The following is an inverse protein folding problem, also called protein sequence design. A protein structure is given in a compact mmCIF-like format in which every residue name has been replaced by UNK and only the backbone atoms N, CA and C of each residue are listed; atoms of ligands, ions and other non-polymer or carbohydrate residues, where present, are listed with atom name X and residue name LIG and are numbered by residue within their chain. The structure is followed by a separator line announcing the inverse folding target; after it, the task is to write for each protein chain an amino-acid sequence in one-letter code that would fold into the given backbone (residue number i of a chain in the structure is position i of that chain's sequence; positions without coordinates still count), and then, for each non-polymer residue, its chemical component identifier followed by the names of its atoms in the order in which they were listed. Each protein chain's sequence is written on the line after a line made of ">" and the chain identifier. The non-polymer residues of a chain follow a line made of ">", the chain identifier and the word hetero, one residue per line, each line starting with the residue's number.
data_IF_491707953534
#
_entry.id   IF_491707953534
#
_cell.length_a   1.000
_cell.length_b   1.000
_cell.length_c   1.000
_cell.angle_alpha   90.00
_cell.angle_beta   90.00
_cell.angle_gamma   90.00
#
_symmetry.space_group_name_H-M   'P 1'
#
loop_
_entity.id
_entity.type
_entity.pdbx_description
1 polymer ?
#
# COMPACT_ATOMS: atom_id res chain seq x y z
N UNK A 1 11.38 -7.14 -9.80
CA UNK A 1 10.11 -6.49 -10.05
C UNK A 1 10.30 -5.11 -10.49
N UNK A 2 8.80 -4.51 -11.05
CA UNK A 2 8.66 -3.65 -11.08
C UNK A 2 8.16 -2.02 -9.86
N UNK A 3 9.37 -1.06 -9.34
CA UNK A 3 8.99 -0.52 -8.52
C UNK A 3 8.74 0.81 -9.29
N UNK A 4 8.33 2.18 -7.77
CA UNK A 4 8.69 3.03 -7.61
C UNK A 4 9.78 3.40 -6.99
N UNK A 5 10.65 4.00 -7.33
CA UNK A 5 11.65 4.34 -6.58
C UNK A 5 11.81 5.98 -5.69
N UNK A 6 12.45 6.21 -4.93
CA UNK A 6 12.49 7.60 -4.54
C UNK A 6 13.68 8.15 -5.30
N UNK A 7 13.84 9.05 -5.98
CA UNK A 7 13.97 10.35 -6.98
C UNK A 7 13.51 11.83 -6.37
N UNK A 8 14.67 12.32 -5.89
CA UNK A 8 14.47 13.33 -5.38
C UNK A 8 14.45 14.70 -6.42
N UNK A 9 14.72 14.63 -7.35
CA UNK A 9 14.61 15.29 -8.95
C UNK A 9 13.33 14.80 -9.87
N UNK A 10 12.88 14.04 -9.22
CA UNK A 10 11.43 13.72 -10.17
C UNK A 10 10.32 14.31 -9.17
N UNK A 11 8.93 15.27 -9.98
CA UNK A 11 8.30 15.59 -9.88
C UNK A 11 7.48 14.45 -8.79
N UNK A 12 6.92 14.70 -7.16
CA UNK A 12 6.85 14.11 -6.70
C UNK A 12 7.63 13.43 -5.48
N UNK A 13 9.13 13.08 -6.22
CA UNK A 13 9.86 12.18 -5.49
C UNK A 13 9.61 10.69 -5.86
N UNK A 14 8.95 10.75 -7.13
CA UNK A 14 9.34 9.35 -7.49
C UNK A 14 9.19 9.04 -9.34
N UNK A 15 10.16 7.68 -9.39
CA UNK A 15 10.91 6.91 -10.94
C UNK A 15 9.94 5.93 -10.84
N UNK A 16 9.38 5.47 -11.99
CA UNK A 16 9.49 3.80 -11.95
C UNK A 16 10.84 3.52 -12.39
N UNK A 17 10.93 2.42 -11.61
CA UNK A 17 12.73 1.78 -12.09
C UNK A 17 12.46 0.59 -12.03
N UNK A 18 13.20 -0.54 -12.73
CA UNK A 18 13.89 -2.14 -12.34
C UNK A 18 14.17 -2.48 -11.17
N UNK A 19 13.86 -3.27 -10.12
CA UNK A 19 14.92 -3.60 -8.66
C UNK A 19 14.82 -4.95 -8.54
N UNK A 20 15.28 -5.67 -7.87
CA UNK A 20 15.75 -7.10 -7.54
C UNK A 20 14.62 -7.08 -7.37
N UNK A 21 14.02 -8.64 -7.52
CA UNK A 21 12.58 -9.20 -6.51
C UNK A 21 13.23 -9.42 -4.81
N UNK A 22 12.41 -8.94 -3.98
CA UNK A 22 12.36 -9.33 -2.52
C UNK A 22 12.95 -10.73 -1.86
N UNK A 23 14.09 -10.68 -1.58
CA UNK A 23 13.83 -12.14 -0.90
C UNK A 23 13.46 -12.04 0.78
N UNK A 24 12.49 -12.93 0.97
CA UNK A 24 11.80 -12.28 2.42
C UNK A 24 12.70 -12.67 3.16
N UNK A 25 12.79 -12.53 4.49
CA UNK A 25 13.47 -12.65 5.46
C UNK A 25 12.17 -13.60 6.70
N UNK A 26 12.99 -14.96 7.52
CA UNK A 26 12.04 -15.45 7.61
C UNK A 26 10.62 -15.50 8.44
N UNK A 27 10.73 -14.18 9.25
CA UNK A 27 9.47 -13.80 9.65
C UNK A 27 8.52 -12.30 8.58
N UNK A 28 9.11 -12.73 7.44
CA UNK A 28 8.36 -12.00 6.52
C UNK A 28 7.52 -12.78 5.06
N UNK A 29 6.29 -12.35 5.15
CA UNK A 29 5.48 -12.75 3.57
C UNK A 29 6.00 -11.82 2.23
N UNK A 30 6.14 -12.66 1.40
CA UNK A 30 5.87 -12.15 0.12
C UNK A 30 4.47 -11.86 -0.52
N UNK A 31 4.00 -10.74 -0.84
CA UNK A 31 3.05 -10.50 -1.59
C UNK A 31 3.26 -10.20 -3.06
N UNK A 32 2.47 -10.54 -3.84
CA UNK A 32 2.10 -10.10 -5.17
C UNK A 32 0.99 -8.58 -4.77
N UNK A 33 1.45 -7.59 -4.87
CA UNK A 33 0.69 -6.42 -4.94
C UNK A 33 0.06 -6.15 -5.93
N UNK A 34 -1.49 -6.32 -5.92
CA UNK A 34 -2.47 -5.46 -7.03
C UNK A 34 -3.06 -4.50 -6.53
N UNK A 35 -2.65 -3.53 -6.04
CA UNK A 35 -3.14 -2.36 -5.10
C UNK A 35 -1.74 -1.49 -3.97
N UNK A 36 -2.40 -0.40 -4.19
CA UNK A 36 -1.01 0.36 -3.25
C UNK A 36 -1.94 1.74 -2.49
N UNK A 37 -1.50 2.33 -2.15
CA UNK A 37 -2.14 3.44 -1.90
C UNK A 37 -1.14 4.64 -0.96
N UNK A 38 -1.42 5.78 -2.03
CA UNK A 38 -0.56 7.17 -1.33
C UNK A 38 -1.32 7.69 -0.64
N UNK A 39 -0.75 7.90 0.86
CA UNK A 39 -0.74 8.64 2.16
C UNK A 39 -0.47 9.97 1.60
N UNK A 40 -1.24 11.22 2.38
CA UNK A 40 -0.84 12.77 2.10
C UNK A 40 0.39 12.41 2.98
N UNK A 41 0.48 12.00 4.21
CA UNK A 41 1.36 12.26 5.53
C UNK A 41 3.16 11.37 4.41
N UNK A 42 2.92 10.39 3.55
CA UNK A 42 3.78 10.04 3.38
C UNK A 42 4.68 10.66 2.08
N UNK A 43 3.48 11.63 1.55
CA UNK A 43 3.99 12.33 0.12
C UNK A 43 4.60 13.91 0.61
N UNK A 44 3.79 14.15 1.67
CA UNK A 44 4.71 15.66 2.17
C UNK A 44 5.43 15.50 2.98
N UNK A 45 5.56 14.45 3.69
CA UNK A 45 6.40 14.25 4.96
C UNK A 45 7.44 13.20 4.82
N UNK A 46 7.22 12.36 4.13
CA UNK A 46 8.37 11.11 3.94
C UNK A 46 9.30 11.36 2.61
N UNK A 47 8.47 11.15 1.75
CA UNK A 47 9.31 10.94 -0.05
C UNK A 47 10.37 12.30 -0.27
N UNK A 48 10.42 13.25 0.14
CA UNK A 48 11.15 14.30 0.17
C UNK A 48 12.40 14.17 1.21
N UNK A 49 12.44 13.25 2.19
CA UNK A 49 13.43 12.87 3.18
C UNK A 49 13.94 11.52 3.10
N UNK A 50 13.48 10.56 2.52
CA UNK A 50 13.52 8.91 2.57
C UNK A 50 14.78 8.91 2.08
N UNK A 51 15.60 7.75 1.94
CA UNK A 51 17.11 7.69 1.04
C UNK A 51 16.72 7.74 -0.42
N UNK A 52 17.45 8.10 -1.54
CA UNK A 52 17.31 8.38 -2.44
C UNK A 52 17.62 6.32 -2.76
N UNK A 53 16.74 6.54 -4.55
CA UNK A 53 16.57 4.86 -4.68
C UNK A 53 16.14 3.88 -3.94
N UNK A 54 15.31 4.30 -2.41
CA UNK A 54 14.38 3.29 -2.04
C UNK A 54 13.24 3.13 -2.51
N UNK A 55 12.74 2.13 -2.11
CA UNK A 55 11.43 1.56 -2.23
C UNK A 55 10.32 2.15 -1.12
N UNK A 56 9.54 3.39 -1.65
CA UNK A 56 8.72 3.50 -0.52
C UNK A 56 7.56 2.95 -0.58
N UNK A 57 6.70 3.47 0.64
CA UNK A 57 4.89 2.88 0.47
C UNK A 57 4.34 2.20 2.11
N UNK A 58 3.29 2.62 2.48
CA UNK A 58 2.73 2.12 3.47
C UNK A 58 2.06 1.41 3.60
N UNK A 59 1.18 1.25 2.15
CA UNK A 59 0.03 0.63 2.13
C UNK A 59 -0.27 -0.26 0.97
N UNK A 60 -0.50 -1.71 1.05
CA UNK A 60 -0.25 -2.47 -0.15
C UNK A 60 -1.49 -3.37 0.03
N UNK A 61 -2.16 -3.70 -0.92
CA UNK A 61 -3.47 -4.71 -1.24
C UNK A 61 -2.79 -5.96 -2.42
N UNK A 62 -2.65 -6.77 -2.29
CA UNK A 62 -2.69 -8.11 -3.09
C UNK A 62 -2.96 -9.59 -2.23
N UNK A 63 -1.86 -10.78 -3.14
CA UNK A 63 -1.94 -12.46 -2.49
C UNK A 63 -0.85 -12.61 -1.94
N UNK A 64 -0.97 -13.59 -0.60
CA UNK A 64 0.20 -13.69 -0.15
C UNK A 64 0.97 -14.29 -1.11
N UNK A 65 2.28 -14.58 -1.77
CA UNK A 65 2.53 -15.84 -2.83
C UNK A 65 4.32 -16.49 -2.23
N UNK A 66 4.39 -16.01 -0.97
CA UNK A 66 4.78 -17.04 0.09
C UNK A 66 4.99 -16.77 1.49
N UNK A 67 4.41 -17.67 2.12
CA UNK A 67 4.30 -17.43 3.41
C UNK A 67 5.28 -17.20 4.56
N UNK A 68 5.23 -16.16 5.42
CA UNK A 68 6.61 -16.42 6.41
C UNK A 68 7.37 -18.02 6.83
N UNK A 69 8.64 -17.72 6.92
CA UNK A 69 9.30 -19.24 7.19
C UNK A 69 8.99 -19.74 8.86
N UNK A 70 8.76 -18.70 9.89
CA UNK A 70 9.12 -19.31 10.94
C UNK A 70 7.89 -20.29 11.56
N UNK A 71 7.64 -21.40 10.42
CA UNK A 71 7.14 -22.11 11.29
C UNK A 71 5.33 -22.54 11.70
N UNK A 72 4.40 -21.27 11.82
CA UNK A 72 3.45 -20.99 12.59
C UNK A 72 2.46 -21.60 11.04
N UNK A 73 1.77 -22.98 11.60
CA UNK A 73 1.07 -23.55 10.93
C UNK A 73 -0.23 -22.65 10.61
N UNK A 74 -0.86 -22.44 9.88
CA UNK A 74 -2.43 -22.14 9.30
C UNK A 74 -2.99 -21.08 10.34
N UNK A 75 -4.06 -20.14 9.75
CA UNK A 75 -4.43 -19.31 10.59
C UNK A 75 -3.84 -17.92 10.71
N UNK A 76 -2.46 -17.31 9.92
CA UNK A 76 -1.99 -16.36 9.98
C UNK A 76 -3.03 -14.87 9.35
N UNK A 77 -3.41 -14.20 10.74
CA UNK A 77 -3.97 -12.78 10.56
C UNK A 77 -2.73 -11.75 10.63
N UNK A 78 -2.83 -10.89 9.37
CA UNK A 78 -2.45 -9.75 9.50
C UNK A 78 -2.34 -9.25 10.90
N UNK A 79 -1.76 -9.23 12.19
CA UNK A 79 -2.89 -9.29 13.76
C UNK A 79 -1.54 -7.67 13.67
N UNK A 80 -0.97 -7.05 13.19
CA UNK A 80 -0.36 -5.56 13.06
C UNK A 80 -0.59 -4.25 12.46
N UNK A 81 -2.20 -4.38 12.31
CA UNK A 81 -2.67 -3.06 11.70
C UNK A 81 -2.22 -1.99 12.43
N UNK A 82 -1.17 -0.95 12.98
CA UNK A 82 -0.48 0.06 13.48
C UNK A 82 -1.45 1.11 13.46
N UNK A 83 -2.52 1.08 14.53
CA UNK A 83 -3.10 2.17 15.03
C UNK A 83 -2.74 2.37 15.89
N UNK A 84 -2.69 3.98 15.63
CA UNK A 84 -1.55 4.38 17.26
C UNK A 84 -1.51 4.20 19.01
N UNK A 85 -2.84 3.63 18.67
CA UNK A 85 -3.32 2.98 20.12
C UNK A 85 -3.76 1.90 20.60
N UNK A 86 -3.67 1.18 19.44
CA UNK A 86 -3.74 -0.69 20.17
C UNK A 86 -5.13 -0.85 20.25
N UNK A 87 -6.50 0.08 20.10
CA UNK A 87 -7.57 -0.56 20.35
C UNK A 87 -8.17 -1.76 20.13
N UNK A 88 -8.29 -2.79 21.36
CA UNK A 88 -8.93 -4.24 21.66
C UNK A 88 -10.43 -4.18 20.59
N UNK A 89 -10.53 -4.86 19.89
CA UNK A 89 -11.68 -5.21 19.25
C UNK A 89 -11.74 -5.02 17.55
N UNK A 90 -10.83 -3.95 17.22
CA UNK A 90 -10.28 -4.28 15.90
C UNK A 90 -11.20 -5.29 15.01
N UNK A 91 -10.50 -6.31 14.83
CA UNK A 91 -10.71 -7.30 14.50
C UNK A 91 -12.15 -7.70 14.28
N UNK A 92 -12.33 -7.86 15.52
CA UNK A 92 -14.19 -8.08 15.05
C UNK A 92 -14.93 -6.56 14.23
N UNK A 93 -14.43 -5.46 14.65
CA UNK A 93 -14.97 -4.40 13.58
C UNK A 93 -14.43 -4.51 12.01
N UNK A 94 -13.22 -4.88 11.91
CA UNK A 94 -12.78 -4.89 10.10
C UNK A 94 -13.64 -6.62 10.05
N UNK A 95 -14.09 -7.83 10.69
CA UNK A 95 -15.08 -8.51 10.23
C UNK A 95 -15.89 -8.40 9.73
N UNK A 96 -16.64 -7.44 10.47
CA UNK A 96 -17.55 -6.68 10.34
C UNK A 96 -18.23 -6.04 9.25
N UNK A 97 -17.33 -4.97 9.05
CA UNK A 97 -16.70 -4.14 7.39
C UNK A 97 -16.95 -5.07 6.65
N UNK A 98 -15.97 -5.79 6.41
CA UNK A 98 -15.88 -7.02 5.21
C UNK A 98 -16.85 -7.81 5.01
N UNK A 99 -17.61 -8.25 6.10
CA UNK A 99 -19.24 -8.74 5.85
C UNK A 99 -19.94 -8.16 5.10
N UNK A 100 -20.02 -6.64 5.59
CA UNK A 100 -20.45 -5.66 4.79
C UNK A 100 -20.54 -5.74 3.69
N UNK A 101 -19.48 -5.23 3.56
CA UNK A 101 -18.82 -5.22 1.93
C UNK A 101 -19.36 -6.20 1.17
N UNK A 102 -18.99 -7.52 1.18
CA UNK A 102 -19.51 -8.88 0.87
C UNK A 102 -20.70 -8.71 0.57
N UNK A 103 -21.18 -8.28 2.01
CA UNK A 103 -23.02 -9.11 1.06
C UNK A 103 -23.51 -7.96 0.32
N UNK A 104 -22.83 -6.50 -0.01
CA UNK A 104 -22.91 -5.13 -0.88
C UNK A 104 -23.77 -4.21 0.17
N UNK A 105 -24.07 -4.74 1.53
CA UNK A 105 -24.60 -3.35 2.53
C UNK A 105 -24.12 -1.85 2.80
N UNK A 106 -22.57 -2.44 2.37
CA UNK A 106 -21.27 -0.97 2.19
C UNK A 106 -20.43 -1.12 1.17
N UNK A 107 -20.75 0.07 0.71
CA UNK A 107 -19.98 0.41 -0.91
C UNK A 107 -18.75 1.47 -0.09
N UNK A 108 -17.27 1.07 -0.24
CA UNK A 108 -16.36 1.89 -0.07
C UNK A 108 -16.13 2.93 -0.93
N UNK A 109 -16.60 3.98 -0.23
CA UNK A 109 -16.15 4.81 -1.24
C UNK A 109 -14.67 6.10 -1.86
N UNK A 110 -14.27 5.36 -2.51
CA UNK A 110 -12.68 5.43 -2.66
C UNK A 110 -12.96 6.92 -3.88
N UNK A 111 -12.06 8.28 -2.85
CA UNK A 111 -12.43 9.43 -3.53
C UNK A 111 -11.03 9.89 -5.16
N UNK A 112 -9.88 8.79 -5.07
CA UNK A 112 -9.22 9.14 -6.12
C UNK A 112 -9.35 7.44 -6.38
N UNK A 113 -8.94 7.03 -7.55
CA UNK A 113 -8.41 5.47 -7.97
C UNK A 113 -7.86 5.44 -9.45
N UNK A 114 -7.39 4.99 -9.93
CA UNK A 114 -6.29 4.87 -11.12
C UNK A 114 -5.21 3.85 -11.61
N UNK A 115 -4.61 4.21 -12.58
CA UNK A 115 -3.27 3.23 -13.30
C UNK A 115 -1.85 3.67 -12.22
N UNK A 116 -1.54 2.47 -12.11
CA UNK A 116 -0.19 2.94 -10.87
C UNK A 116 0.80 3.82 -11.84
N UNK A 117 0.82 4.05 -13.60
CA UNK A 117 1.37 4.99 -13.95
C UNK A 117 1.25 5.92 -13.72
N UNK A 118 -0.62 6.53 -13.41
CA UNK A 118 -0.30 7.93 -13.25
C UNK A 118 0.02 8.33 -11.64
N UNK A 119 1.09 7.89 -10.86
CA UNK A 119 1.62 8.31 -9.64
C UNK A 119 1.85 9.78 -9.54
N UNK A 120 2.21 10.24 -10.54
CA UNK A 120 2.82 12.04 -10.66
C UNK A 120 1.56 12.98 -10.47
N UNK A 121 -0.06 12.48 -11.39
CA UNK A 121 -0.87 13.38 -10.41
C UNK A 121 -1.92 12.62 -9.29
N UNK A 122 -1.17 11.43 -9.01
CA UNK A 122 -1.99 10.96 -7.65
C UNK A 122 -1.47 11.88 -6.63
N UNK A 123 0.20 11.95 -6.55
CA UNK A 123 0.95 12.99 -5.77
C UNK A 123 0.91 14.65 -5.58
N UNK A 124 0.41 14.90 -7.18
CA UNK A 124 0.06 16.50 -7.43
C UNK A 124 -1.00 16.60 -6.81
N UNK A 125 -2.33 15.58 -6.86
CA UNK A 125 -3.50 16.21 -6.35
C UNK A 125 -3.88 16.11 -5.21
N UNK A 126 -2.75 14.97 -4.37
CA UNK A 126 -2.62 14.84 -2.99
C UNK A 126 -1.94 16.10 -2.64
N UNK A 127 -0.75 16.76 -2.84
CA UNK A 127 -0.05 18.17 -2.64
C UNK A 127 -0.60 19.48 -2.85
N UNK A 128 -1.83 19.13 -3.58
CA UNK A 128 -2.13 20.67 -4.01
C UNK A 128 -3.59 20.46 -3.49
N UNK A 129 -4.29 19.84 -2.67
CA UNK A 129 -5.40 19.26 -1.08
C UNK A 129 -6.51 19.21 -2.01
N UNK A 130 -6.50 18.96 -3.35
CA UNK A 130 -7.45 18.70 -3.68
C UNK A 130 -8.28 16.84 -3.82
N UNK A 131 -7.60 15.80 -2.84
CA UNK A 131 -8.10 14.80 -2.30
C UNK A 131 -8.33 14.88 -0.92
N UNK A 132 -9.17 14.83 -0.51
CA UNK A 132 -9.54 13.98 1.14
C UNK A 132 -9.12 13.00 1.27
N UNK A 133 -8.46 12.63 2.10
CA UNK A 133 -7.86 11.16 2.35
C UNK A 133 -6.76 10.46 1.56
N UNK A 134 -6.87 9.12 0.91
CA UNK A 134 -5.39 8.47 0.33
C UNK A 134 -6.06 8.58 -0.83
N UNK A 135 -5.12 8.54 -2.14
CA UNK A 135 -4.96 7.88 -3.61
C UNK A 135 -4.30 6.35 -4.09
N UNK A 136 -5.30 5.43 -4.52
CA UNK A 136 -5.72 4.56 -5.15
C UNK A 136 -5.25 3.78 -6.21
N UNK A 137 -3.77 2.88 -6.22
CA UNK A 137 -3.02 2.95 -7.87
C UNK A 137 -3.38 1.54 -7.99
N UNK A 138 -4.07 1.17 -8.91
CA UNK A 138 -4.42 -0.41 -9.48
C UNK A 138 -2.43 -0.69 -10.04
N UNK A 139 -2.02 -1.53 -9.99
CA UNK A 139 -0.82 -2.13 -10.67
C UNK A 139 -1.66 -3.80 -11.66
N UNK A 140 -0.89 -3.10 -12.52
CA UNK A 140 -1.53 -3.79 -13.94
C UNK A 140 -0.24 -4.94 -13.95
N UNK A 141 -0.86 -6.16 -13.21
CA UNK A 141 -0.07 -7.69 -13.77
C UNK A 141 -0.49 -7.78 -15.34
N UNK A 142 1.03 -8.39 -15.89
CA UNK A 142 1.02 -9.29 -17.19
C UNK A 142 0.04 -10.47 -16.89
N UNK A 143 -1.17 -10.87 -17.03
CA UNK A 143 -1.53 -12.28 -17.12
C UNK A 143 -0.25 -13.18 -17.61
#
# INVERSE_FOLDING_TARGET
>A
MRAQIIDHAAPGHLTPAQVPDPEPAPGQALIRVSAISLNPGEVTHVLPYAEEGGVPGWDAAGIVVQAAADGGRHDRSLTTFFLLDGTPGIGADLTWLATRLDSGDLEPQISWRGSWTRITEATSVLTGGGLRGKAVLDIDHAR
#
